data_IF_901123554039
#
_entry.id   IF_901123554039
#
_cell.length_a   1.000
_cell.length_b   1.000
_cell.length_c   1.000
_cell.angle_alpha   90.00
_cell.angle_beta   90.00
_cell.angle_gamma   90.00
#
_symmetry.space_group_name_H-M   'P 1'
#
loop_
_entity.id
_entity.type
_entity.pdbx_description
1 polymer ?
#
# COMPACT_ATOMS: atom_id res chain seq x y z
N UNK A 1 -17.40 -10.17 3.67
CA UNK A 1 -16.30 -10.35 3.58
C UNK A 1 -15.96 -11.98 4.38
N UNK A 2 -15.52 -13.11 3.38
CA UNK A 2 -15.42 -14.25 3.82
C UNK A 2 -13.97 -14.64 4.19
N UNK A 3 -13.71 -15.03 5.52
CA UNK A 3 -12.20 -15.62 5.79
C UNK A 3 -11.34 -16.24 4.39
N UNK A 4 -11.46 -16.63 3.76
CA UNK A 4 -10.66 -16.81 2.69
C UNK A 4 -10.60 -16.31 1.55
N UNK A 5 -11.20 -15.22 1.50
CA UNK A 5 -10.85 -14.07 0.85
C UNK A 5 -9.70 -12.89 1.33
N UNK A 6 -10.00 -13.32 3.08
CA UNK A 6 -9.36 -11.77 4.01
C UNK A 6 -7.90 -12.50 3.51
N UNK A 7 -7.67 -13.99 3.64
CA UNK A 7 -6.27 -14.59 3.41
C UNK A 7 -5.40 -14.43 2.09
N UNK A 8 -6.44 -14.37 1.27
CA UNK A 8 -6.07 -14.51 -0.39
C UNK A 8 -5.20 -13.13 -0.36
N UNK A 9 -6.10 -11.77 0.04
CA UNK A 9 -5.56 -10.66 0.27
C UNK A 9 -4.16 -10.26 0.79
N UNK A 10 -4.14 -10.80 1.93
CA UNK A 10 -3.29 -10.34 2.52
C UNK A 10 -1.65 -10.95 2.18
N UNK A 11 -1.93 -12.38 2.11
CA UNK A 11 -0.94 -13.03 1.18
C UNK A 11 -0.54 -12.19 -0.41
N UNK A 12 -1.40 -11.50 -0.73
CA UNK A 12 -1.14 -10.67 -1.89
C UNK A 12 -0.74 -9.40 -1.50
N UNK A 13 -1.15 -8.97 -0.50
CA UNK A 13 -0.13 -8.00 -0.06
C UNK A 13 0.88 -7.97 0.40
N UNK A 14 1.59 -8.92 1.44
CA UNK A 14 2.60 -9.43 1.73
C UNK A 14 3.53 -9.83 0.37
N UNK A 15 2.70 -10.34 -0.33
CA UNK A 15 4.20 -10.78 -2.00
C UNK A 15 4.32 -9.80 -2.68
N UNK A 16 3.31 -9.18 -2.47
CA UNK A 16 3.74 -7.43 -3.12
C UNK A 16 4.82 -6.33 -2.48
N UNK A 17 4.87 -6.81 -1.15
CA UNK A 17 5.72 -5.74 -0.21
C UNK A 17 7.30 -6.55 -0.62
N UNK A 18 6.86 -7.66 -0.13
CA UNK A 18 8.42 -8.57 -0.44
C UNK A 18 9.45 -8.39 -1.77
N UNK A 19 8.02 -8.27 -2.78
CA UNK A 19 8.98 -8.22 -4.28
C UNK A 19 9.28 -7.03 -4.10
N UNK A 20 8.72 -5.73 -3.97
CA UNK A 20 8.96 -4.44 -3.54
C UNK A 20 10.30 -3.96 -3.12
N UNK A 21 10.17 -4.46 -2.03
CA UNK A 21 11.44 -4.49 -1.17
C UNK A 21 12.50 -5.27 -1.46
N UNK A 22 12.85 -6.41 -2.05
CA UNK A 22 13.71 -6.85 -2.68
C UNK A 22 14.01 -6.57 -4.24
N UNK A 23 13.54 -6.27 -5.51
CA UNK A 23 13.55 -5.75 -6.21
C UNK A 23 13.57 -4.35 -6.86
N UNK A 24 13.15 -3.37 -5.80
CA UNK A 24 13.13 -1.79 -6.00
C UNK A 24 13.38 -1.52 -4.51
N UNK A 25 13.63 -1.56 -3.78
CA UNK A 25 14.65 -1.39 -2.25
C UNK A 25 13.16 -0.28 -2.15
N UNK A 26 12.57 -1.04 -1.96
CA UNK A 26 10.69 -0.46 -1.31
C UNK A 26 10.62 1.04 -1.95
N UNK A 27 10.67 1.33 -3.54
CA UNK A 27 10.41 2.54 -3.96
C UNK A 27 8.93 2.93 -4.43
N UNK A 28 8.68 1.68 -4.45
CA UNK A 28 7.22 1.74 -5.02
C UNK A 28 5.86 1.84 -3.76
N UNK A 29 6.40 1.44 -2.34
CA UNK A 29 6.01 1.40 -1.22
C UNK A 29 6.36 2.98 -0.71
N UNK A 30 6.78 3.88 -0.76
CA UNK A 30 7.48 5.16 -0.80
C UNK A 30 6.73 6.31 -1.47
N UNK A 31 6.50 5.47 -2.73
CA UNK A 31 5.81 6.18 -3.92
C UNK A 31 4.25 6.51 -3.34
N UNK A 32 3.81 5.51 -3.28
CA UNK A 32 2.02 4.96 -2.26
C UNK A 32 2.46 5.90 -1.34
N UNK A 33 2.92 5.79 -0.02
CA UNK A 33 2.96 6.25 0.42
C UNK A 33 2.91 7.80 0.53
N UNK A 34 4.17 8.31 0.32
CA UNK A 34 3.89 10.10 -0.37
C UNK A 34 2.56 10.35 -0.96
N UNK A 35 1.91 9.90 -1.95
CA UNK A 35 0.63 10.21 -2.11
C UNK A 35 -0.26 10.01 -1.64
N UNK A 36 -0.44 8.93 -0.51
CA UNK A 36 -1.23 8.98 0.39
C UNK A 36 -1.23 10.20 1.36
N UNK A 37 0.10 10.76 1.65
CA UNK A 37 0.05 12.02 2.46
C UNK A 37 -0.25 13.60 1.31
N UNK A 38 -0.24 13.58 0.58
CA UNK A 38 -0.46 14.19 -0.25
C UNK A 38 -2.37 14.37 0.04
N UNK A 39 -2.45 13.04 -0.77
CA UNK A 39 -4.14 12.93 -0.44
C UNK A 39 -4.85 13.43 0.96
N UNK A 40 -3.88 13.32 1.93
CA UNK A 40 -4.67 13.48 3.23
C UNK A 40 -4.63 15.26 3.18
N UNK A 41 -3.69 15.62 2.76
CA UNK A 41 -3.22 17.17 2.43
C UNK A 41 -4.37 17.95 2.25
N UNK A 42 -4.83 17.12 0.59
CA UNK A 42 -5.55 17.79 0.00
C UNK A 42 -7.04 17.68 0.97
N UNK A 43 -7.30 16.17 1.39
CA UNK A 43 -8.61 15.68 2.07
C UNK A 43 -8.61 17.13 3.44
N UNK A 44 -7.87 17.55 4.46
CA UNK A 44 -7.30 18.10 5.20
C UNK A 44 -8.14 19.54 4.60
N UNK A 45 -7.44 20.06 3.15
CA UNK A 45 -8.24 20.99 3.10
C UNK A 45 -9.21 21.79 2.54
N UNK A 46 -10.08 20.50 2.45
CA UNK A 46 -11.51 20.71 1.89
C UNK A 46 -12.76 20.39 3.19
N UNK A 47 -11.93 20.52 3.83
CA UNK A 47 -12.82 19.97 5.74
C UNK A 47 -12.71 21.57 6.48
#
# INVERSE_FOLDING_TARGET
MTNKIALFLALLIIAGLGWDYYYNDMAASFFLARKTVDLIEWLAFWR
#
